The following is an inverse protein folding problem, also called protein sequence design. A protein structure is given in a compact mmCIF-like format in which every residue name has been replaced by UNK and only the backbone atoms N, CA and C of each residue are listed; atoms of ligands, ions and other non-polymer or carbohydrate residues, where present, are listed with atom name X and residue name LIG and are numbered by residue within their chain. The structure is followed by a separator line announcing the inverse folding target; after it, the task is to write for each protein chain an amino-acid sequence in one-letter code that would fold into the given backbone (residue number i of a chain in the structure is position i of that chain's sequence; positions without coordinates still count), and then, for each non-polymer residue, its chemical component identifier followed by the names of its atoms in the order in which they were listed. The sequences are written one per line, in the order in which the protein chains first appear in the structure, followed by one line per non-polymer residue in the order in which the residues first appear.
data_IF_974644657229
#
_entry.id   IF_974644657229
#
_cell.length_a   1.000
_cell.length_b   1.000
_cell.length_c   1.000
_cell.angle_alpha   90.00
_cell.angle_beta   90.00
_cell.angle_gamma   90.00
#
_symmetry.space_group_name_H-M   'P 1'
#
loop_
_entity.id
_entity.type
_entity.pdbx_description
1 polymer ?
#
# COMPACT_ATOMS: atom_id res chain seq x y z
N UNK A 1 16.99 -29.43 62.65
CA UNK A 1 16.65 -30.50 62.50
C UNK A 1 15.96 -30.70 60.86
N UNK A 2 17.12 -31.04 59.88
CA UNK A 2 16.63 -30.54 58.60
C UNK A 2 16.59 -32.09 57.87
N UNK A 3 15.18 -32.45 57.86
CA UNK A 3 14.76 -33.60 57.29
C UNK A 3 15.20 -33.59 56.29
N UNK A 4 16.11 -33.97 55.32
CA UNK A 4 16.28 -34.51 53.59
C UNK A 4 14.98 -35.03 53.38
N UNK A 5 13.93 -34.06 52.80
CA UNK A 5 12.86 -34.54 51.99
C UNK A 5 13.69 -34.05 50.60
N UNK A 6 13.77 -35.39 49.73
CA UNK A 6 14.10 -35.64 48.35
C UNK A 6 13.06 -35.07 47.51
N UNK A 7 12.61 -34.22 46.75
CA UNK A 7 12.04 -33.67 46.02
C UNK A 7 11.42 -34.49 44.74
N UNK A 8 10.41 -35.47 45.00
CA UNK A 8 9.89 -36.32 44.36
C UNK A 8 9.21 -35.22 42.91
N UNK A 9 10.29 -35.59 41.79
CA UNK A 9 9.52 -35.01 40.72
C UNK A 9 8.34 -35.65 39.78
N UNK A 10 7.41 -35.22 39.49
CA UNK A 10 6.52 -36.21 38.85
C UNK A 10 6.89 -35.48 37.40
N UNK A 11 6.40 -36.38 36.60
CA UNK A 11 6.66 -36.26 34.79
C UNK A 11 5.02 -36.40 34.31
N UNK A 12 5.15 -35.73 33.46
CA UNK A 12 3.53 -35.76 32.77
C UNK A 12 3.23 -36.88 32.60
N UNK A 13 3.41 -38.15 32.37
CA UNK A 13 3.25 -40.04 32.56
C UNK A 13 2.60 -40.13 33.93
N UNK A 14 3.46 -39.51 35.10
CA UNK A 14 2.58 -39.75 35.91
C UNK A 14 1.92 -39.12 37.03
N UNK A 15 1.59 -37.88 35.90
CA UNK A 15 0.14 -37.30 36.42
C UNK A 15 -0.93 -38.07 35.72
N UNK A 16 -0.57 -38.07 34.75
CA UNK A 16 -1.57 -38.57 33.84
C UNK A 16 -1.87 -40.31 34.23
N UNK A 17 -1.42 -41.18 34.76
CA UNK A 17 -1.34 -42.19 35.91
C UNK A 17 -2.01 -42.07 37.12
N UNK A 18 -1.72 -41.07 37.60
CA UNK A 18 -2.36 -40.72 39.10
C UNK A 18 -4.15 -40.21 38.49
N UNK A 19 -4.19 -39.39 37.99
CA UNK A 19 -5.42 -38.74 37.24
C UNK A 19 -6.26 -40.13 36.95
N UNK A 20 -5.67 -40.82 36.06
CA UNK A 20 -6.71 -42.02 35.87
C UNK A 20 -6.88 -43.11 36.90
N UNK A 21 -5.73 -43.12 37.93
CA UNK A 21 -6.06 -44.21 38.52
C UNK A 21 -6.96 -43.36 40.01
N UNK A 22 -7.28 -41.92 40.25
CA UNK A 22 -8.28 -41.41 40.91
C UNK A 22 -9.58 -41.64 40.09
N UNK A 23 -9.53 -41.48 38.78
CA UNK A 23 -11.10 -41.55 38.38
C UNK A 23 -12.03 -43.03 38.17
N UNK A 24 -10.85 -44.07 38.06
CA UNK A 24 -10.91 -45.59 38.07
C UNK A 24 -11.34 -46.19 39.47
N UNK A 25 -10.81 -45.59 40.44
CA UNK A 25 -11.00 -46.14 41.98
C UNK A 25 -11.84 -44.72 42.83
N UNK A 26 -13.19 -45.13 42.11
CA UNK A 26 -14.56 -43.82 42.45
C UNK A 26 -15.13 -45.08 43.88
N UNK A 27 -14.64 -45.19 45.05
CA UNK A 27 -14.91 -46.05 46.18
C UNK A 27 -15.46 -44.92 46.63
N UNK A 28 -16.58 -43.84 47.58
CA UNK A 28 -17.06 -43.32 47.94
C UNK A 28 -16.49 -42.96 49.30
N UNK A 29 -15.86 -43.54 49.59
CA UNK A 29 -15.43 -43.23 50.92
C UNK A 29 -13.53 -43.13 51.40
N UNK A 30 -13.04 -42.08 50.17
CA UNK A 30 -12.16 -41.49 50.22
C UNK A 30 -12.17 -39.85 50.22
N UNK A 31 -11.58 -38.90 50.81
CA UNK A 31 -11.86 -37.49 50.65
C UNK A 31 -11.15 -36.91 50.62
N UNK A 32 -10.15 -37.35 49.33
CA UNK A 32 -9.01 -36.29 49.00
C UNK A 32 -9.46 -36.39 47.62
N UNK A 33 -9.76 -35.33 46.84
CA UNK A 33 -9.49 -34.69 45.02
C UNK A 33 -8.62 -35.19 44.68
N UNK A 34 -8.28 -35.02 43.31
CA UNK A 34 -6.75 -35.17 43.08
C UNK A 34 -5.97 -33.46 42.56
N UNK A 35 -7.47 -33.32 42.79
CA UNK A 35 -7.15 -31.53 42.86
C UNK A 35 -6.36 -31.41 44.39
N UNK A 36 -6.35 -31.01 45.15
CA UNK A 36 -6.05 -31.68 46.82
C UNK A 36 -5.12 -31.77 46.72
N UNK A 37 -4.73 -33.05 45.66
CA UNK A 37 -3.09 -33.45 45.78
C UNK A 37 -1.92 -32.41 45.32
N UNK A 38 -2.56 -31.57 44.25
CA UNK A 38 -2.31 -31.17 43.30
C UNK A 38 -2.24 -29.56 43.94
N UNK A 39 -2.65 -29.04 45.12
CA UNK A 39 -2.40 -27.81 45.63
C UNK A 39 -1.56 -28.24 46.56
N UNK A 40 -0.25 -26.99 45.95
CA UNK A 40 0.88 -26.83 46.73
C UNK A 40 1.51 -27.24 46.10
N UNK A 41 1.94 -27.91 44.77
CA UNK A 41 2.89 -28.32 44.06
C UNK A 41 3.26 -28.19 43.26
N UNK A 42 4.51 -27.32 42.91
CA UNK A 42 5.23 -26.53 41.92
C UNK A 42 5.39 -26.75 40.86
N UNK A 43 4.82 -26.14 39.67
CA UNK A 43 4.60 -26.61 38.43
C UNK A 43 5.89 -26.18 37.36
N UNK A 44 6.91 -26.77 37.11
CA UNK A 44 8.38 -26.41 36.42
C UNK A 44 8.07 -26.52 35.66
N UNK A 45 7.74 -25.79 34.64
CA UNK A 45 7.51 -25.18 32.85
C UNK A 45 8.81 -25.29 32.26
N UNK A 46 9.23 -26.38 31.18
CA UNK A 46 10.33 -25.97 30.10
C UNK A 46 10.52 -24.57 29.74
N UNK A 47 11.80 -24.12 29.73
CA UNK A 47 11.76 -22.83 29.20
C UNK A 47 12.15 -23.20 27.58
N UNK A 48 11.70 -22.40 26.76
CA UNK A 48 12.08 -22.11 25.20
C UNK A 48 13.50 -21.96 25.01
N UNK A 49 14.25 -23.08 24.37
CA UNK A 49 15.33 -22.38 23.61
C UNK A 49 15.22 -21.22 22.50
N UNK A 50 15.98 -20.51 23.00
CA UNK A 50 15.98 -19.04 22.31
C UNK A 50 17.32 -19.09 21.83
N UNK A 51 16.78 -19.12 20.44
CA UNK A 51 18.17 -19.58 19.53
C UNK A 51 19.00 -17.76 19.71
N UNK A 52 20.57 -17.72 19.16
CA UNK A 52 21.04 -16.57 19.30
C UNK A 52 20.09 -15.79 17.99
N UNK A 53 20.18 -14.63 18.32
CA UNK A 53 19.73 -13.41 16.95
C UNK A 53 20.76 -13.37 15.74
N UNK A 54 20.20 -13.49 14.81
CA UNK A 54 21.35 -13.51 13.41
C UNK A 54 21.80 -12.08 13.64
N UNK A 55 22.91 -11.76 13.73
CA UNK A 55 23.65 -10.70 13.10
C UNK A 55 23.27 -9.54 11.91
N UNK A 56 23.15 -10.48 10.81
CA UNK A 56 22.64 -10.14 9.45
C UNK A 56 21.43 -9.18 9.74
N UNK A 57 20.41 -10.18 10.53
CA UNK A 57 19.12 -9.97 10.30
C UNK A 57 18.80 -8.73 11.35
N UNK A 58 19.35 -8.56 12.56
CA UNK A 58 20.16 -7.56 13.46
C UNK A 58 20.14 -5.88 12.75
N UNK A 59 21.27 -6.02 11.79
CA UNK A 59 21.41 -4.99 11.33
C UNK A 59 20.32 -4.41 9.91
N UNK A 60 20.00 -5.31 9.03
CA UNK A 60 18.56 -4.84 8.21
C UNK A 60 17.66 -4.49 8.83
N UNK A 61 16.99 -5.01 10.07
CA UNK A 61 16.13 -4.65 11.02
C UNK A 61 16.46 -3.07 11.67
N UNK A 62 17.43 -2.64 12.34
CA UNK A 62 18.07 -1.34 12.68
C UNK A 62 18.23 -0.47 11.30
N UNK A 63 18.71 -0.97 10.22
CA UNK A 63 18.60 0.20 8.83
C UNK A 63 16.88 0.22 8.61
N UNK A 64 16.19 -0.68 8.73
CA UNK A 64 14.98 -0.14 8.52
C UNK A 64 14.05 0.51 9.47
N UNK A 65 14.45 0.06 10.84
CA UNK A 65 14.02 1.03 11.49
C UNK A 65 14.63 2.82 11.67
N UNK A 66 15.42 2.92 11.18
CA UNK A 66 16.59 4.09 10.98
C UNK A 66 15.72 4.86 9.69
N UNK A 67 15.48 3.84 8.53
CA UNK A 67 14.27 4.04 7.07
C UNK A 67 13.31 4.97 7.43
N UNK A 68 12.44 4.01 8.34
CA UNK A 68 11.07 4.54 9.14
C UNK A 68 11.34 6.10 9.82
N UNK A 69 11.65 6.07 10.89
CA UNK A 69 11.95 6.92 11.73
C UNK A 69 12.43 8.19 10.99
N UNK A 70 12.97 7.95 10.25
CA UNK A 70 13.69 9.43 9.34
C UNK A 70 12.20 9.96 8.25
N UNK A 71 11.42 8.61 7.93
CA UNK A 71 10.52 8.69 6.99
C UNK A 71 9.20 9.42 7.89
N UNK A 72 9.13 9.34 9.44
CA UNK A 72 8.27 9.63 9.77
C UNK A 72 8.62 11.31 10.21
N UNK A 73 9.68 11.42 10.93
CA UNK A 73 10.42 12.27 11.38
C UNK A 73 10.24 13.83 10.34
N UNK A 74 10.80 13.57 8.85
CA UNK A 74 9.99 14.38 7.46
C UNK A 74 8.75 14.51 7.36
N UNK A 75 8.08 13.61 7.52
CA UNK A 75 6.43 13.57 8.19
C UNK A 75 5.85 14.87 8.47
N UNK A 76 6.72 14.92 10.48
CA UNK A 76 6.57 15.82 11.50
C UNK A 76 6.90 17.31 10.86
N UNK A 77 8.61 16.77 10.54
CA UNK A 77 8.69 18.47 10.05
C UNK A 77 8.25 19.35 8.63
N UNK A 78 7.93 18.55 8.10
CA UNK A 78 7.62 19.05 6.98
C UNK A 78 6.97 20.55 6.91
N UNK A 79 6.28 20.76 7.78
CA UNK A 79 5.60 21.98 8.24
C UNK A 79 6.17 23.21 8.73
N UNK A 80 7.76 22.72 8.95
CA UNK A 80 8.54 23.51 10.09
C UNK A 80 9.46 24.26 9.23
N UNK A 81 9.93 23.51 8.20
CA UNK A 81 11.15 24.18 7.31
C UNK A 81 10.57 24.97 6.08
N UNK A 82 9.56 25.88 5.44
CA UNK A 82 9.84 26.55 4.81
C UNK A 82 10.66 26.52 3.80
N UNK A 83 11.30 27.11 3.86
CA UNK A 83 12.70 27.93 3.30
C UNK A 83 13.96 26.46 2.70
N UNK A 84 13.68 25.25 3.21
CA UNK A 84 14.65 23.92 2.43
C UNK A 84 13.81 23.02 1.81
N UNK A 85 12.79 23.04 1.15
CA UNK A 85 11.59 22.18 0.81
C UNK A 85 11.96 22.76 -0.99
N UNK A 86 13.69 22.73 -1.07
CA UNK A 86 13.94 22.77 -2.70
C UNK A 86 14.72 21.76 -3.46
N UNK A 87 14.26 20.61 -2.55
CA UNK A 87 14.83 19.24 -3.67
C UNK A 87 14.22 18.45 -3.84
N UNK A 88 13.23 18.76 -5.10
CA UNK A 88 12.15 18.41 -5.37
C UNK A 88 12.62 17.58 -6.70
N UNK A 89 14.28 16.59 -6.56
CA UNK A 89 14.93 15.97 -7.46
C UNK A 89 14.63 14.88 -7.76
N UNK A 90 13.95 14.03 -6.68
CA UNK A 90 14.19 12.45 -7.31
C UNK A 90 13.02 11.51 -6.68
N UNK A 91 11.64 12.47 -6.70
CA UNK A 91 10.51 11.46 -6.46
C UNK A 91 9.57 11.70 -7.80
N UNK A 92 9.80 10.14 -7.92
CA UNK A 92 9.16 9.83 -9.36
C UNK A 92 7.86 10.02 -9.02
N UNK A 93 7.04 10.47 -8.78
CA UNK A 93 5.75 10.99 -8.60
C UNK A 93 5.92 12.46 -9.12
N UNK A 94 6.77 13.32 -9.10
CA UNK A 94 6.55 14.63 -9.61
C UNK A 94 6.72 14.30 -11.06
N UNK A 95 7.83 13.53 -11.77
CA UNK A 95 8.06 13.23 -12.90
C UNK A 95 6.35 12.36 -13.38
N UNK A 96 5.95 11.92 -12.84
CA UNK A 96 4.80 11.04 -13.10
C UNK A 96 3.70 12.18 -13.44
N UNK A 97 3.35 12.98 -12.17
CA UNK A 97 2.65 14.14 -12.38
C UNK A 97 2.42 15.19 -13.75
N UNK A 98 3.99 15.42 -13.94
CA UNK A 98 4.03 16.03 -15.19
C UNK A 98 4.17 15.35 -16.83
N UNK A 99 4.28 14.15 -16.60
CA UNK A 99 3.91 13.27 -17.61
C UNK A 99 2.31 12.90 -17.87
N UNK A 100 1.90 13.15 -16.93
CA UNK A 100 0.56 12.42 -16.97
C UNK A 100 -0.33 13.99 -17.58
N UNK A 101 0.28 15.54 -17.70
CA UNK A 101 -0.34 16.70 -17.87
C UNK A 101 -0.21 16.62 -19.54
N UNK A 102 0.82 16.12 -19.95
CA UNK A 102 0.86 15.93 -21.52
C UNK A 102 0.17 14.87 -22.08
N UNK A 103 0.17 13.48 -21.58
CA UNK A 103 -0.58 12.76 -21.49
C UNK A 103 -1.88 13.19 -22.30
N UNK A 104 -2.50 13.64 -21.11
CA UNK A 104 -4.26 14.34 -20.78
C UNK A 104 -4.16 15.22 -21.84
N UNK A 105 -3.10 16.01 -22.24
CA UNK A 105 -3.67 16.84 -23.27
C UNK A 105 -3.06 16.22 -24.60
N UNK A 106 -2.86 15.11 -25.08
CA UNK A 106 -2.71 14.31 -26.75
C UNK A 106 -4.18 13.76 -26.24
N UNK A 107 -4.74 13.39 -25.32
CA UNK A 107 -6.11 12.54 -25.30
C UNK A 107 -7.23 13.84 -25.73
N UNK A 108 -7.16 14.55 -24.73
CA UNK A 108 -7.89 16.32 -25.19
C UNK A 108 -7.84 16.53 -27.02
N UNK A 109 -6.33 16.11 -27.46
CA UNK A 109 -6.98 16.74 -28.92
C UNK A 109 -7.80 15.66 -29.69
N UNK A 110 -7.38 14.41 -29.31
CA UNK A 110 -7.82 13.32 -30.21
C UNK A 110 -9.53 13.39 -29.59
N UNK A 111 -9.95 13.35 -28.45
CA UNK A 111 -11.18 13.62 -27.98
C UNK A 111 -11.72 14.76 -29.04
N UNK A 112 -10.91 15.83 -28.87
CA UNK A 112 -11.41 17.35 -29.47
C UNK A 112 -11.63 17.12 -31.27
N UNK A 113 -10.95 16.55 -31.76
CA UNK A 113 -10.96 16.03 -33.27
C UNK A 113 -11.87 15.45 -33.55
N UNK A 114 -11.98 14.04 -32.99
CA UNK A 114 -13.03 13.16 -32.87
C UNK A 114 -14.72 13.62 -32.88
N UNK A 115 -14.60 14.91 -31.71
CA UNK A 115 -16.17 15.29 -31.30
C UNK A 115 -16.44 16.39 -32.74
N UNK A 116 -14.94 17.08 -33.67
CA UNK A 116 -15.45 17.89 -34.40
C UNK A 116 -16.29 17.02 -35.36
N UNK A 117 -15.21 16.12 -35.81
CA UNK A 117 -15.29 14.87 -36.76
C UNK A 117 -17.05 14.25 -36.69
N UNK A 118 -17.44 14.35 -35.72
CA UNK A 118 -19.11 13.93 -35.22
C UNK A 118 -19.67 14.45 -35.39
N UNK A 119 -19.68 15.69 -34.91
CA UNK A 119 -20.74 16.67 -34.85
C UNK A 119 -20.93 17.23 -36.75
N UNK A 120 -19.52 17.51 -37.59
CA UNK A 120 -19.67 17.95 -38.88
C UNK A 120 -20.40 16.73 -39.90
N UNK A 121 -20.39 15.72 -39.23
CA UNK A 121 -20.72 14.06 -40.28
C UNK A 121 -22.35 13.94 -39.65
N UNK A 122 -22.88 13.68 -38.46
CA UNK A 122 -23.90 13.64 -37.63
C UNK A 122 -24.50 14.57 -37.53
N UNK A 123 -23.77 15.86 -36.69
CA UNK A 123 -24.68 16.33 -36.10
C UNK A 123 -25.07 17.80 -36.75
N UNK A 124 -24.53 17.54 -38.37
CA UNK A 124 -25.10 18.27 -39.56
C UNK A 124 -26.47 17.41 -40.12
N UNK A 125 -26.73 16.35 -40.37
CA UNK A 125 -27.17 15.41 -40.82
C UNK A 125 -28.64 15.51 -39.64
N UNK A 126 -28.64 15.67 -38.55
CA UNK A 126 -29.76 15.91 -37.36
C UNK A 126 -30.34 17.10 -37.67
N UNK A 127 -29.42 18.43 -37.75
CA UNK A 127 -30.12 19.37 -37.85
C UNK A 127 -30.40 20.24 -39.24
N UNK A 128 -30.10 20.10 -40.46
CA UNK A 128 -30.44 20.06 -42.01
C UNK A 128 -31.22 18.83 -42.42
N UNK A 129 -30.70 17.50 -42.07
CA UNK A 129 -31.82 16.34 -42.56
C UNK A 129 -30.42 16.06 -43.89
N UNK A 130 -31.51 15.28 -44.96
CA UNK A 130 -31.28 14.65 -46.06
C UNK A 130 -29.84 15.44 -46.86
N UNK A 131 -28.67 15.24 -46.54
CA UNK A 131 -27.75 15.56 -46.88
C UNK A 131 -27.19 14.52 -47.50
N UNK A 132 -26.35 14.80 -48.70
CA UNK A 132 -25.76 13.61 -49.28
C UNK A 132 -24.14 13.13 -48.15
N UNK A 133 -24.24 11.84 -48.52
CA UNK A 133 -22.86 10.83 -47.75
C UNK A 133 -21.63 11.66 -47.93
N UNK A 134 -21.50 11.92 -49.15
CA UNK A 134 -19.86 12.82 -49.77
C UNK A 134 -20.15 13.98 -49.42
N UNK A 135 -21.15 15.07 -48.98
CA UNK A 135 -21.35 16.50 -48.28
C UNK A 135 -20.99 16.30 -46.92
N UNK A 136 -21.39 15.32 -46.21
CA UNK A 136 -21.79 15.14 -44.60
C UNK A 136 -19.73 14.61 -44.24
N UNK A 137 -19.73 13.24 -45.09
CA UNK A 137 -17.82 13.61 -44.80
C UNK A 137 -17.18 14.59 -45.01
N UNK A 138 -17.42 15.43 -46.46
CA UNK A 138 -16.23 16.71 -46.22
C UNK A 138 -16.80 17.60 -45.52
N UNK A 139 -17.80 17.55 -45.06
CA UNK A 139 -17.80 18.83 -43.77
C UNK A 139 -17.26 18.38 -42.58
N UNK A 140 -17.48 16.62 -41.98
CA UNK A 140 -16.84 16.37 -40.86
C UNK A 140 -15.45 16.54 -40.96
N UNK A 141 -14.87 16.35 -42.01
CA UNK A 141 -13.31 16.18 -42.30
C UNK A 141 -12.81 17.98 -42.54
N UNK A 142 -13.73 19.02 -42.86
CA UNK A 142 -13.48 20.40 -42.73
C UNK A 142 -13.15 20.86 -41.48
N UNK A 143 -14.27 20.47 -40.29
CA UNK A 143 -14.88 20.67 -38.99
C UNK A 143 -13.34 20.07 -38.07
N UNK A 144 -13.57 18.81 -38.31
CA UNK A 144 -12.03 18.19 -37.81
C UNK A 144 -10.61 18.96 -38.24
N UNK A 145 -10.63 19.15 -39.39
CA UNK A 145 -8.99 20.13 -39.88
C UNK A 145 -8.97 21.45 -39.33
N UNK A 146 -9.92 22.54 -39.22
CA UNK A 146 -10.10 23.41 -38.45
C UNK A 146 -9.83 22.93 -37.24
N UNK A 147 -10.00 22.17 -36.38
CA UNK A 147 -10.17 22.35 -34.60
C UNK A 147 -8.41 22.01 -34.55
N UNK A 148 -8.02 20.94 -35.63
CA UNK A 148 -6.61 20.07 -35.72
C UNK A 148 -5.54 21.15 -35.41
N UNK A 149 -6.09 21.94 -36.21
CA UNK A 149 -4.93 23.30 -36.49
C UNK A 149 -5.15 24.33 -35.66
N UNK A 150 -5.74 24.26 -34.96
CA UNK A 150 -6.31 24.96 -33.97
C UNK A 150 -6.02 24.53 -32.39
N UNK A 151 -5.79 23.47 -31.84
CA UNK A 151 -5.16 22.54 -31.06
C UNK A 151 -4.09 22.47 -30.84
N UNK A 152 -3.29 22.16 -32.61
CA UNK A 152 -1.77 21.98 -33.19
C UNK A 152 -0.99 23.33 -32.35
N UNK A 153 -1.88 23.93 -32.98
CA UNK A 153 -1.21 25.77 -32.77
C UNK A 153 -1.35 26.36 -31.46
N UNK A 154 -2.01 25.91 -30.60
CA UNK A 154 -2.14 26.12 -29.31
C UNK A 154 -1.30 25.07 -27.98
N UNK A 155 -0.74 24.08 -28.35
CA UNK A 155 0.26 23.00 -27.93
C UNK A 155 1.54 23.80 -28.31
N UNK A 156 1.80 23.96 -29.63
CA UNK A 156 2.65 24.64 -30.16
C UNK A 156 2.99 26.16 -29.18
N UNK A 157 2.06 26.79 -29.12
CA UNK A 157 2.21 28.00 -28.17
C UNK A 157 2.78 27.84 -26.80
N UNK A 158 1.84 27.13 -26.57
CA UNK A 158 1.98 26.45 -24.71
C UNK A 158 3.83 25.79 -24.75
N UNK A 159 4.17 24.81 -25.45
CA UNK A 159 5.17 24.68 -25.25
C UNK A 159 6.23 26.16 -25.66
N UNK A 160 6.00 27.08 -26.40
CA UNK A 160 6.90 28.02 -26.28
C UNK A 160 6.98 28.65 -25.94
N UNK A 161 5.60 28.79 -24.70
CA UNK A 161 5.62 29.52 -23.29
C UNK A 161 5.92 28.94 -22.28
N UNK A 162 6.61 27.98 -22.16
CA UNK A 162 7.73 26.78 -21.07
C UNK A 162 9.00 27.20 -20.96
N UNK A 163 9.34 27.60 -22.36
CA UNK A 163 10.53 28.19 -23.05
C UNK A 163 11.17 29.34 -22.11
N UNK A 164 10.59 30.16 -21.71
CA UNK A 164 11.22 31.75 -21.60
C UNK A 164 11.49 31.98 -20.12
N UNK A 165 12.21 31.70 -19.46
CA UNK A 165 12.66 32.39 -18.54
C UNK A 165 14.32 31.81 -17.58
N UNK A 166 15.02 30.91 -18.25
CA UNK A 166 16.08 30.32 -17.15
C UNK A 166 17.05 30.61 -18.34
N UNK A 167 17.10 31.44 -19.10
CA UNK A 167 18.33 31.89 -20.19
C UNK A 167 18.49 32.76 -19.96
N UNK A 168 18.00 33.93 -18.91
CA UNK A 168 18.24 35.73 -18.83
C UNK A 168 18.83 35.41 -17.69
#
# INVERSE_FOLDING_TARGET
TQEDCEDVLLCLDDIKWLQHQFFVSHDTNRLNSFHDLLMGCDVKLPRPEVEPRNQELEARIQCLKARQANREYKAMTRNVDTFRVHEPEETISYHLKQMNKQLIAVLQFIISVLAGFAFGFIGIELIVGNLDFGFRLLLGVIFALIIALAEIYFLAKKLSEDIPSTLT
#
